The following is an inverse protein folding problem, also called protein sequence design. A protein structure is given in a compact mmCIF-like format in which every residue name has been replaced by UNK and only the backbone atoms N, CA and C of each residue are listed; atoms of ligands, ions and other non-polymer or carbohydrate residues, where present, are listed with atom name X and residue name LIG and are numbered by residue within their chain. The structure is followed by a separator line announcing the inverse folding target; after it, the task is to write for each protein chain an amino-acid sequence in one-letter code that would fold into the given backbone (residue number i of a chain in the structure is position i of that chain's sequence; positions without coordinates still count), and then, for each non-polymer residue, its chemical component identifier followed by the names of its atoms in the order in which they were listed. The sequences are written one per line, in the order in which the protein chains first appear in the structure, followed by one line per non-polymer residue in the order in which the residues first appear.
data_IF_962472756421
#
_entry.id   IF_962472756421
#
_cell.length_a   1.000
_cell.length_b   1.000
_cell.length_c   1.000
_cell.angle_alpha   90.00
_cell.angle_beta   90.00
_cell.angle_gamma   90.00
#
_symmetry.space_group_name_H-M   'P 1'
#
loop_
_entity.id
_entity.type
_entity.pdbx_description
1 polymer ?
#
# COMPACT_ATOMS: atom_id res chain seq x y z
N UNK A 1 22.86 33.96 58.32
CA UNK A 1 21.89 33.83 57.52
C UNK A 1 21.83 33.79 56.05
N UNK A 2 21.87 32.54 55.33
CA UNK A 2 21.80 31.94 53.92
C UNK A 2 20.59 31.86 53.53
N UNK A 3 20.56 32.88 52.32
CA UNK A 3 19.52 32.86 51.35
C UNK A 3 19.51 31.60 50.03
N UNK A 4 18.02 30.59 50.13
CA UNK A 4 18.24 29.82 49.76
C UNK A 4 17.31 30.45 48.25
N UNK A 5 17.99 30.21 46.71
CA UNK A 5 17.85 30.62 45.89
C UNK A 5 16.65 29.19 45.45
N UNK A 6 15.70 29.36 44.93
CA UNK A 6 14.51 28.02 44.55
C UNK A 6 14.80 28.27 43.19
N UNK A 7 15.33 27.76 42.33
CA UNK A 7 15.30 27.90 40.29
C UNK A 7 14.01 26.75 40.45
N UNK A 8 13.35 27.78 39.35
CA UNK A 8 12.00 27.13 39.09
C UNK A 8 11.97 26.62 37.37
N UNK A 9 12.46 25.36 36.99
CA UNK A 9 12.27 24.77 36.28
C UNK A 9 10.79 24.62 35.37
N UNK A 10 10.77 25.53 34.40
CA UNK A 10 9.42 25.69 33.28
C UNK A 10 9.77 24.77 32.29
N UNK A 11 9.59 23.39 32.63
CA UNK A 11 9.39 22.47 31.57
C UNK A 11 8.50 22.72 29.93
N UNK A 12 9.02 23.88 29.21
CA UNK A 12 8.27 23.63 27.90
C UNK A 12 7.72 22.14 27.49
N UNK A 13 6.58 21.88 27.46
CA UNK A 13 6.56 20.76 27.14
C UNK A 13 6.09 21.31 25.83
N UNK A 14 6.63 21.28 24.34
CA UNK A 14 6.36 21.27 23.49
C UNK A 14 5.92 20.06 22.75
N UNK A 15 4.29 20.08 22.76
CA UNK A 15 3.47 19.32 22.20
C UNK A 15 3.33 19.85 20.74
N UNK A 16 4.75 18.72 20.14
CA UNK A 16 4.86 18.62 18.63
C UNK A 16 3.20 17.70 18.04
N UNK A 17 2.16 19.08 17.68
CA UNK A 17 1.07 18.45 16.72
C UNK A 17 1.61 17.53 15.32
N UNK A 18 1.68 16.15 15.70
CA UNK A 18 1.93 15.54 14.61
C UNK A 18 0.71 15.72 13.75
N UNK A 19 1.00 16.56 12.57
CA UNK A 19 -0.25 16.63 11.85
C UNK A 19 0.08 15.42 10.84
N UNK A 20 -1.43 14.82 10.69
CA UNK A 20 -1.19 13.17 9.53
C UNK A 20 -0.59 13.48 8.37
N UNK A 21 0.96 12.70 8.52
CA UNK A 21 1.33 13.18 7.32
C UNK A 21 0.32 12.05 5.80
N UNK A 22 0.27 12.83 4.86
CA UNK A 22 -0.07 12.46 3.77
C UNK A 22 1.27 11.79 2.80
N UNK A 23 1.89 10.39 2.87
CA UNK A 23 2.71 10.13 2.32
C UNK A 23 2.98 10.18 0.86
N UNK A 24 1.74 10.12 0.09
CA UNK A 24 1.72 10.35 -1.30
C UNK A 24 0.21 11.00 -1.14
N UNK A 25 0.13 12.33 -2.75
CA UNK A 25 -0.91 12.47 -3.25
C UNK A 25 -0.73 12.68 -4.80
N UNK A 26 -1.24 12.19 -5.40
CA UNK A 26 -1.58 12.22 -6.70
C UNK A 26 -2.97 12.42 -7.45
N UNK A 27 -3.04 12.95 -8.59
CA UNK A 27 -4.05 13.30 -9.19
C UNK A 27 -4.05 12.34 -10.13
N UNK A 28 -5.35 10.84 -9.54
CA UNK A 28 -5.21 9.28 -10.39
C UNK A 28 -5.39 9.78 -12.05
N UNK A 29 -5.76 11.00 -12.92
CA UNK A 29 -6.11 10.82 -14.14
C UNK A 29 -4.98 11.15 -14.25
N UNK A 30 -3.48 12.11 -13.92
CA UNK A 30 -2.00 11.83 -14.24
C UNK A 30 -1.41 10.57 -14.11
N UNK A 31 -2.19 9.55 -13.89
CA UNK A 31 -1.10 8.29 -13.68
C UNK A 31 -1.65 7.58 -15.39
N UNK A 32 -0.81 7.37 -16.09
CA UNK A 32 -0.94 6.26 -17.25
C UNK A 32 -0.61 5.21 -17.05
N UNK A 33 -1.25 4.42 -17.19
CA UNK A 33 -1.05 2.90 -16.27
C UNK A 33 -0.22 2.35 -17.67
N UNK A 34 0.64 1.85 -17.03
CA UNK A 34 1.58 0.65 -17.55
C UNK A 34 1.00 -0.53 -18.38
N UNK A 35 1.01 -0.36 -19.68
CA UNK A 35 -0.24 -1.38 -20.28
C UNK A 35 1.10 -2.84 -19.80
N UNK A 36 0.26 -3.95 -19.31
CA UNK A 36 0.65 -5.65 -19.14
C UNK A 36 0.48 -6.28 -20.06
N UNK A 37 1.06 -7.48 -20.53
CA UNK A 37 0.56 -8.56 -21.65
C UNK A 37 -0.31 -9.28 -20.85
N UNK A 38 -1.62 -9.93 -21.00
CA UNK A 38 -2.09 -11.01 -20.31
C UNK A 38 -1.47 -12.21 -20.53
N UNK A 39 -0.67 -12.80 -20.13
CA UNK A 39 -0.44 -14.45 -20.54
C UNK A 39 -1.37 -15.71 -19.59
N UNK A 40 -0.85 -16.78 -20.61
CA UNK A 40 -1.29 -18.13 -19.92
C UNK A 40 -0.28 -18.21 -18.43
N UNK A 41 -1.01 -19.26 -17.89
CA UNK A 41 -0.09 -19.73 -16.47
C UNK A 41 1.12 -20.76 -16.48
N UNK A 42 0.62 -21.50 -18.22
CA UNK A 42 2.07 -22.17 -18.75
C UNK A 42 3.38 -21.10 -19.20
N UNK A 43 2.92 -20.11 -19.56
CA UNK A 43 3.78 -18.99 -19.55
C UNK A 43 4.55 -18.08 -18.49
N UNK A 44 4.22 -18.85 -17.19
CA UNK A 44 4.72 -18.00 -15.77
C UNK A 44 5.52 -19.01 -15.57
N UNK A 45 6.74 -18.11 -14.88
CA UNK A 45 8.01 -19.17 -14.45
C UNK A 45 7.60 -20.07 -13.53
N UNK A 46 8.31 -21.35 -13.22
CA UNK A 46 7.50 -22.02 -11.98
C UNK A 46 7.88 -21.82 -10.93
N UNK A 47 9.14 -21.18 -10.78
CA UNK A 47 9.26 -20.56 -9.55
C UNK A 47 8.15 -19.23 -9.00
N UNK A 48 7.66 -18.64 -9.45
CA UNK A 48 6.49 -17.90 -9.89
C UNK A 48 5.31 -18.47 -9.01
N UNK A 49 4.63 -19.43 -9.88
CA UNK A 49 3.67 -20.25 -9.58
C UNK A 49 3.93 -21.16 -8.14
N UNK A 50 4.72 -21.55 -7.38
CA UNK A 50 4.89 -22.30 -6.56
C UNK A 50 5.22 -21.04 -5.21
N UNK A 51 5.81 -20.59 -5.53
CA UNK A 51 5.75 -19.15 -4.32
C UNK A 51 4.27 -18.18 -4.10
N UNK A 52 3.44 -18.49 -5.33
CA UNK A 52 2.30 -17.93 -4.98
C UNK A 52 0.86 -19.00 -4.29
N UNK A 53 1.23 -20.42 -4.64
CA UNK A 53 0.80 -21.16 -3.90
C UNK A 53 0.98 -21.29 -2.24
N UNK A 54 2.18 -20.88 -2.12
CA UNK A 54 2.88 -21.02 -1.10
C UNK A 54 2.38 -20.33 0.38
N UNK A 55 2.31 -18.51 -0.83
CA UNK A 55 1.91 -17.22 -0.14
C UNK A 55 0.34 -16.94 0.14
N UNK A 56 -0.47 -17.88 -0.82
CA UNK A 56 -1.66 -18.18 -0.67
C UNK A 56 -2.67 -18.78 -0.63
N UNK A 57 -1.94 -19.74 -0.52
CA UNK A 57 -2.37 -21.46 -0.34
C UNK A 57 -3.90 -22.25 -1.53
N UNK A 58 -3.78 -20.69 -2.82
CA UNK A 58 -4.86 -20.99 -3.55
C UNK A 58 -4.44 -22.11 -4.73
N UNK A 59 -5.11 -23.05 -5.24
CA UNK A 59 -4.74 -23.59 -6.10
C UNK A 59 -4.93 -23.02 -7.63
N UNK A 60 -6.10 -22.39 -7.76
CA UNK A 60 -6.53 -21.60 -9.03
C UNK A 60 -5.44 -19.62 -8.68
N UNK A 61 -4.77 -19.25 -9.63
CA UNK A 61 -4.19 -18.77 -9.33
C UNK A 61 -4.78 -17.12 -10.64
N UNK A 62 -6.07 -17.42 -10.85
CA UNK A 62 -7.24 -16.16 -11.17
C UNK A 62 -6.41 -16.05 -12.78
N UNK A 63 -6.11 -14.61 -13.03
CA UNK A 63 -5.85 -13.83 -14.18
C UNK A 63 -4.08 -13.49 -14.03
N UNK A 64 -2.87 -13.64 -14.85
CA UNK A 64 -1.81 -13.41 -15.06
C UNK A 64 -1.50 -12.64 -15.90
N UNK A 65 -0.76 -11.23 -15.60
CA UNK A 65 -0.07 -10.17 -16.38
C UNK A 65 1.51 -9.90 -16.25
N UNK A 66 1.97 -10.21 -17.47
CA UNK A 66 3.93 -9.76 -17.26
C UNK A 66 3.74 -8.33 -17.86
N UNK A 67 4.30 -7.50 -16.83
CA UNK A 67 5.20 -6.40 -17.13
C UNK A 67 6.64 -6.69 -17.43
N UNK A 68 7.37 -5.72 -18.37
CA UNK A 68 8.71 -5.50 -18.54
C UNK A 68 9.21 -4.23 -17.68
N UNK A 69 8.43 -3.86 -16.83
CA UNK A 69 8.47 -2.83 -16.22
C UNK A 69 8.88 -2.89 -14.24
N UNK A 70 9.69 -1.92 -13.61
CA UNK A 70 9.56 -2.12 -12.48
C UNK A 70 8.04 -1.57 -11.76
N UNK A 71 7.89 -1.93 -10.75
CA UNK A 71 6.91 -1.55 -9.70
C UNK A 71 7.26 -0.44 -9.40
N UNK A 72 6.78 0.71 -9.42
CA UNK A 72 7.06 2.05 -8.46
C UNK A 72 6.29 1.78 -7.31
N UNK A 73 7.42 2.37 -6.04
CA UNK A 73 6.75 2.24 -4.84
C UNK A 73 6.21 3.30 -4.76
N UNK A 74 4.72 3.23 -3.49
CA UNK A 74 3.72 4.10 -3.48
C UNK A 74 2.43 4.53 -4.67
N UNK A 75 2.54 3.84 -5.67
CA UNK A 75 1.16 3.94 -6.31
C UNK A 75 0.73 2.97 -6.78
N UNK A 76 1.45 1.38 -6.87
CA UNK A 76 0.71 0.49 -7.72
C UNK A 76 1.19 1.38 -9.21
N UNK A 77 2.06 1.72 -9.69
CA UNK A 77 2.29 2.41 -10.98
C UNK A 77 3.85 1.62 -11.46
N UNK A 78 3.53 0.95 -12.94
CA UNK A 78 4.90 0.17 -13.51
C UNK A 78 5.30 1.48 -14.11
N UNK A 79 6.79 1.83 -13.63
CA UNK A 79 7.87 2.36 -14.17
C UNK A 79 8.21 2.18 -15.52
N UNK A 80 8.07 3.19 -17.09
CA UNK A 80 8.26 3.10 -17.73
C UNK A 80 9.53 3.62 -18.22
N UNK A 81 10.22 4.18 -17.87
CA UNK A 81 11.41 4.87 -18.01
C UNK A 81 12.32 4.68 -17.11
N UNK A 82 12.37 3.71 -16.08
CA UNK A 82 12.96 3.36 -14.90
C UNK A 82 13.80 2.73 -15.75
N UNK A 83 15.30 3.09 -15.95
CA UNK A 83 16.42 2.06 -16.44
C UNK A 83 16.74 1.08 -17.79
N UNK A 84 17.82 1.11 -17.99
CA UNK A 84 17.93 0.24 -19.53
C UNK A 84 17.90 -1.23 -18.83
N UNK A 85 17.78 -2.12 -17.67
CA UNK A 85 17.36 -3.12 -17.54
C UNK A 85 15.64 -2.84 -17.12
N UNK A 86 14.59 -3.65 -17.84
CA UNK A 86 13.57 -3.87 -17.93
C UNK A 86 13.14 -5.21 -17.21
N UNK A 87 12.92 -5.44 -15.94
CA UNK A 87 13.13 -6.67 -15.03
C UNK A 87 11.90 -6.93 -15.45
N UNK A 88 11.51 -8.36 -15.87
CA UNK A 88 9.99 -8.84 -16.13
C UNK A 88 9.38 -8.94 -14.41
N UNK A 89 8.03 -8.12 -14.30
CA UNK A 89 7.42 -8.57 -13.54
C UNK A 89 6.08 -9.21 -13.65
N UNK A 90 5.50 -10.30 -12.61
CA UNK A 90 4.59 -11.19 -12.77
C UNK A 90 3.42 -11.00 -11.89
N UNK A 91 2.05 -10.47 -12.68
CA UNK A 91 1.52 -9.87 -11.17
C UNK A 91 0.43 -11.06 -11.71
N UNK A 92 -0.34 -11.23 -10.47
CA UNK A 92 -1.68 -12.54 -10.66
C UNK A 92 -3.28 -11.35 -9.77
N UNK A 93 -4.09 -11.70 -11.03
CA UNK A 93 -4.96 -11.04 -9.69
C UNK A 93 -6.14 -12.30 -9.55
N UNK A 94 -6.48 -12.20 -8.16
CA UNK A 94 -7.12 -13.29 -7.64
C UNK A 94 -7.92 -12.68 -6.51
N UNK A 95 -9.44 -13.22 -6.43
CA UNK A 95 -10.93 -13.36 -5.60
C UNK A 95 -10.41 -13.43 -4.32
N UNK A 96 -11.06 -13.46 -3.42
CA UNK A 96 -10.72 -13.95 -2.10
C UNK A 96 -12.03 -13.90 -1.87
N UNK A 97 -12.72 -15.11 -0.70
CA UNK A 97 -13.79 -15.46 -0.33
C UNK A 97 -14.64 -14.18 -0.27
N UNK A 98 -13.98 -13.24 0.64
CA UNK A 98 -15.20 -12.45 1.15
C UNK A 98 -15.51 -11.56 -0.45
N UNK A 99 -14.71 -11.82 -1.58
CA UNK A 99 -14.86 -10.95 -2.85
C UNK A 99 -14.11 -9.90 -2.62
N UNK A 100 -12.76 -9.74 -2.09
CA UNK A 100 -11.85 -8.55 -2.10
C UNK A 100 -11.11 -9.15 -3.03
N UNK A 101 -10.70 -8.01 -4.06
CA UNK A 101 -9.81 -7.71 -5.14
C UNK A 101 -8.47 -8.03 -4.88
N UNK A 102 -7.71 -9.32 -4.75
CA UNK A 102 -6.40 -8.90 -4.46
C UNK A 102 -5.27 -9.27 -5.85
N UNK A 103 -4.49 -8.67 -5.67
CA UNK A 103 -3.37 -8.52 -6.93
C UNK A 103 -1.67 -8.34 -6.08
N UNK A 104 -0.89 -9.66 -6.93
CA UNK A 104 0.25 -10.03 -6.32
C UNK A 104 1.40 -9.76 -7.43
N UNK A 105 2.04 -9.32 -7.10
CA UNK A 105 3.73 -8.95 -8.18
C UNK A 105 4.81 -9.33 -7.57
N UNK A 106 5.53 -10.63 -8.67
CA UNK A 106 6.41 -11.29 -8.22
C UNK A 106 7.42 -10.92 -9.20
N UNK A 107 8.72 -11.26 -8.51
CA UNK A 107 9.84 -11.16 -9.91
C UNK A 107 9.82 -12.52 -10.44
N UNK A 108 10.91 -12.70 -11.53
CA UNK A 108 11.08 -13.98 -12.33
C UNK A 108 11.46 -15.14 -11.15
N UNK A 109 12.08 -14.99 -10.41
CA UNK A 109 12.56 -15.78 -9.34
C UNK A 109 11.62 -16.01 -8.30
N UNK A 110 10.77 -15.93 -8.47
CA UNK A 110 9.48 -16.10 -7.11
C UNK A 110 9.33 -15.06 -5.96
N UNK A 111 9.81 -14.48 -6.15
CA UNK A 111 9.74 -13.06 -5.02
C UNK A 111 8.93 -12.31 -4.96
N UNK A 112 7.96 -12.07 -3.59
CA UNK A 112 7.12 -11.56 -3.57
C UNK A 112 7.37 -10.01 -3.60
N UNK A 113 6.98 -8.97 -4.41
CA UNK A 113 7.61 -7.66 -4.07
C UNK A 113 6.45 -7.20 -3.16
N UNK A 114 4.97 -7.04 -4.28
CA UNK A 114 4.02 -6.33 -3.47
C UNK A 114 2.52 -6.96 -3.66
N UNK A 115 1.69 -6.86 -2.72
CA UNK A 115 0.66 -6.99 -2.69
C UNK A 115 -0.61 -5.55 -2.79
N UNK A 116 -1.67 -5.96 -3.76
CA UNK A 116 -2.48 -4.85 -3.39
C UNK A 116 -4.29 -5.79 -3.26
N UNK A 117 -5.12 -5.05 -2.16
CA UNK A 117 -6.04 -5.66 -1.82
C UNK A 117 -7.14 -4.31 -2.03
N UNK A 118 -8.19 -4.40 -2.85
CA UNK A 118 -9.04 -3.48 -3.05
C UNK A 118 -10.55 -4.05 -2.33
N UNK A 119 -10.77 -2.94 -1.51
CA UNK A 119 -12.10 -3.62 -0.68
C UNK A 119 -13.05 -2.52 -1.44
N UNK A 120 -14.40 -2.58 -1.40
CA UNK A 120 -15.90 -1.79 -1.72
C UNK A 120 -16.25 -2.47 -0.29
N UNK A 121 -17.21 -0.96 0.16
CA UNK A 121 -17.92 -1.14 1.34
C UNK A 121 -17.27 -1.20 2.85
N UNK A 122 -15.58 -1.40 2.76
CA UNK A 122 -15.49 -1.69 4.20
C UNK A 122 -15.19 -0.05 4.96
N UNK A 123 -15.30 -0.25 5.80
CA UNK A 123 -15.07 0.97 7.00
C UNK A 123 -13.48 1.12 7.07
N UNK A 124 -13.17 2.77 7.25
CA UNK A 124 -11.89 2.48 7.35
C UNK A 124 -11.59 2.59 8.78
N UNK A 125 -10.56 1.76 8.97
CA UNK A 125 -9.85 1.97 10.38
C UNK A 125 -9.88 3.16 11.28
N UNK A 126 -9.84 2.98 12.84
CA UNK A 126 -9.72 4.09 13.35
C UNK A 126 -8.45 5.04 13.36
N UNK A 127 -7.44 4.63 12.76
CA UNK A 127 -5.64 4.97 12.92
C UNK A 127 -6.05 5.73 11.21
N UNK A 128 -6.79 5.14 9.93
CA UNK A 128 -6.75 6.16 9.11
C UNK A 128 -7.67 7.06 9.28
N UNK A 129 -9.03 6.72 10.18
CA UNK A 129 -9.71 7.89 10.25
C UNK A 129 -8.70 9.06 10.84
N UNK A 130 -7.82 9.09 12.03
CA UNK A 130 -7.21 10.18 13.13
C UNK A 130 -6.66 10.33 12.03
N UNK A 131 -5.30 9.84 11.33
CA UNK A 131 -4.25 10.35 10.35
C UNK A 131 -5.44 11.23 9.31
N UNK A 132 -6.74 10.96 8.80
CA UNK A 132 -7.28 11.65 7.91
C UNK A 132 -7.29 13.24 8.26
N UNK A 133 -8.71 12.64 9.71
CA UNK A 133 -8.43 14.19 10.55
C UNK A 133 -7.82 15.23 10.59
N UNK A 134 -6.78 14.56 11.33
CA UNK A 134 -4.99 15.20 11.41
C UNK A 134 -4.71 16.20 10.04
N UNK A 135 -5.39 15.67 8.78
CA UNK A 135 -4.33 15.97 7.60
C UNK A 135 -5.30 17.21 6.62
N UNK A 136 -4.67 17.45 5.77
CA UNK A 136 -5.33 18.23 5.14
C UNK A 136 -6.38 18.74 4.23
N UNK A 137 -6.64 17.00 4.20
CA UNK A 137 -7.55 16.14 4.05
C UNK A 137 -8.78 16.02 4.70
N UNK A 138 -8.93 16.28 5.91
CA UNK A 138 -10.28 16.64 7.21
C UNK A 138 -11.25 16.99 6.67
N UNK A 139 -11.57 17.59 5.38
CA UNK A 139 -12.71 18.54 5.29
C UNK A 139 -13.40 17.84 3.94
N UNK A 140 -12.58 16.87 3.62
CA UNK A 140 -12.43 15.70 2.41
C UNK A 140 -13.58 14.53 2.40
N UNK A 141 -14.58 14.22 1.82
CA UNK A 141 -15.63 13.18 1.31
C UNK A 141 -14.93 12.17 1.01
N UNK A 142 -14.26 11.11 1.73
CA UNK A 142 -14.06 9.54 0.88
C UNK A 142 -15.13 9.23 0.51
N UNK A 143 -14.13 8.81 -0.85
CA UNK A 143 -15.07 7.87 -2.25
C UNK A 143 -14.58 6.30 -2.44
N UNK A 144 -15.34 5.88 -2.92
CA UNK A 144 -14.85 4.93 -3.87
C UNK A 144 -14.43 3.82 -3.34
N UNK A 145 -13.43 2.99 -3.99
CA UNK A 145 -12.71 1.85 -3.06
C UNK A 145 -11.45 2.37 -2.59
N UNK A 146 -11.32 1.20 -1.02
CA UNK A 146 -10.28 1.70 -0.41
C UNK A 146 -8.88 0.61 -0.64
N UNK A 147 -7.65 0.89 -0.69
CA UNK A 147 -7.08 0.12 -0.94
C UNK A 147 -5.76 -0.34 0.52
N UNK A 148 -5.49 -1.03 0.09
CA UNK A 148 -3.83 -1.97 1.20
C UNK A 148 -3.29 -2.58 0.25
N UNK A 149 -1.81 -1.66 0.28
CA UNK A 149 -0.85 -1.87 -0.91
C UNK A 149 0.27 -2.19 0.03
N UNK A 150 0.74 -3.29 0.13
CA UNK A 150 1.90 -3.98 1.00
C UNK A 150 3.05 -3.71 -0.19
N UNK A 151 4.46 -3.43 0.22
CA UNK A 151 5.74 -3.89 -0.32
C UNK A 151 6.69 -4.65 0.50
N UNK A 152 7.34 -5.46 -0.08
CA UNK A 152 8.17 -6.49 0.54
C UNK A 152 9.50 -6.15 -0.14
N UNK A 153 10.57 -5.73 0.95
CA UNK A 153 11.62 -5.15 0.73
C UNK A 153 12.46 -6.71 1.10
N UNK A 154 12.55 -7.25 1.80
CA UNK A 154 12.92 -8.41 2.58
C UNK A 154 11.76 -9.21 3.33
N UNK A 155 12.56 -10.54 3.76
CA UNK A 155 11.77 -11.72 4.59
C UNK A 155 11.19 -10.78 6.13
N UNK A 156 11.38 -9.88 6.46
CA UNK A 156 11.33 -9.47 7.73
C UNK A 156 10.92 -7.75 7.43
N UNK A 157 10.93 -6.94 5.99
CA UNK A 157 10.71 -5.56 6.24
C UNK A 157 9.32 -5.92 5.11
N UNK A 158 8.60 -5.32 5.75
CA UNK A 158 7.21 -4.87 5.14
C UNK A 158 6.68 -3.72 5.24
N UNK A 159 6.44 -2.78 4.31
CA UNK A 159 5.72 -1.43 4.05
C UNK A 159 4.64 -1.40 3.52
N UNK A 160 3.58 -0.74 4.70
CA UNK A 160 1.98 -0.87 4.26
C UNK A 160 1.53 0.47 4.28
N UNK A 161 1.03 0.02 3.34
CA UNK A 161 0.08 1.95 3.02
C UNK A 161 -1.18 1.24 2.70
N UNK A 162 -2.39 1.99 3.51
CA UNK A 162 -3.30 2.64 3.22
C UNK A 162 -3.75 3.29 2.16
N UNK A 163 -4.69 3.21 0.73
CA UNK A 163 -4.59 4.55 0.25
C UNK A 163 -6.66 4.51 -0.43
N UNK A 164 -6.71 5.77 -0.34
CA UNK A 164 -8.06 5.89 -0.15
C UNK A 164 -8.14 7.31 -1.67
N UNK A 165 -9.51 7.45 -2.15
CA UNK A 165 -9.53 8.66 -2.87
C UNK A 165 -10.83 9.17 -2.20
N UNK A 166 -9.99 10.77 -2.14
CA UNK A 166 -10.94 11.54 -1.41
C UNK A 166 -11.31 13.01 -2.43
N UNK A 167 -12.62 13.33 -2.00
CA UNK A 167 -13.14 14.66 -2.85
C UNK A 167 -13.63 15.55 -2.27
N UNK A 168 -13.60 17.13 -2.68
CA UNK A 168 -14.22 17.81 -2.20
C UNK A 168 -14.27 19.02 -3.87
N UNK A 169 -15.41 20.01 -3.68
CA UNK A 169 -15.55 20.63 -4.70
C UNK A 169 -15.65 20.24 -6.29
N UNK A 170 -15.77 18.76 -6.48
CA UNK A 170 -15.38 18.15 -7.73
C UNK A 170 -14.18 17.80 -8.09
N UNK A 171 -13.01 18.16 -7.63
CA UNK A 171 -11.75 17.37 -7.10
C UNK A 171 -11.61 16.28 -6.76
N UNK A 172 -10.62 15.34 -7.17
CA UNK A 172 -10.20 14.15 -6.73
C UNK A 172 -8.69 13.90 -6.41
N UNK A 173 -8.77 13.06 -5.46
CA UNK A 173 -7.21 13.38 -4.52
C UNK A 173 -7.11 11.59 -4.29
N UNK A 174 -6.25 10.95 -5.16
CA UNK A 174 -5.88 9.59 -4.10
C UNK A 174 -4.34 9.96 -3.21
N UNK A 175 -4.99 9.61 -1.87
CA UNK A 175 -4.01 9.96 -0.76
C UNK A 175 -3.92 8.57 0.03
N UNK A 176 -2.11 8.07 0.09
CA UNK A 176 -1.99 6.91 1.17
C UNK A 176 -1.37 7.46 2.52
N UNK A 177 -1.98 6.74 3.43
CA UNK A 177 -1.18 6.77 4.86
C UNK A 177 -0.10 6.28 5.15
N UNK A 178 1.04 5.65 5.24
CA UNK A 178 1.83 4.52 5.85
C UNK A 178 1.66 4.32 7.15
N UNK A 179 1.84 3.02 7.04
CA UNK A 179 1.24 2.19 8.27
C UNK A 179 2.59 1.34 8.82
N UNK A 180 3.36 1.44 9.58
CA UNK A 180 4.38 0.44 10.07
C UNK A 180 3.33 -0.50 10.83
N UNK A 181 3.32 -1.86 9.84
CA UNK A 181 2.52 -3.35 10.07
C UNK A 181 3.40 -3.51 11.35
N UNK A 182 3.00 -2.89 12.86
CA UNK A 182 3.66 -3.95 14.02
C UNK A 182 2.65 -5.63 13.51
N UNK A 183 3.59 -6.07 13.85
CA UNK A 183 3.75 -8.05 13.71
C UNK A 183 2.50 -8.44 14.56
N UNK A 184 1.46 -7.73 15.29
CA UNK A 184 0.49 -8.30 15.89
C UNK A 184 -0.36 -7.35 15.15
N UNK A 185 -0.54 -6.93 13.83
CA UNK A 185 -1.96 -6.30 13.41
C UNK A 185 -1.66 -7.49 11.95
N UNK A 186 -0.61 -8.10 11.91
CA UNK A 186 -0.76 -9.10 10.76
C UNK A 186 -1.37 -10.33 11.09
N UNK A 187 -1.36 -11.09 12.44
CA UNK A 187 -2.11 -12.07 12.77
C UNK A 187 -3.82 -11.74 13.32
N UNK A 188 -4.72 -10.81 12.87
CA UNK A 188 -5.30 -10.08 13.31
C UNK A 188 -6.37 -10.92 12.05
N UNK A 189 -5.64 -10.84 10.83
CA UNK A 189 -6.25 -11.15 9.46
C UNK A 189 -6.45 -12.35 9.15
N UNK A 190 -6.06 -13.54 10.27
CA UNK A 190 -6.33 -14.92 9.94
C UNK A 190 -7.65 -15.67 10.81
N UNK A 191 -8.71 -15.14 11.17
CA UNK A 191 -9.68 -15.13 11.43
C UNK A 191 -11.13 -14.80 10.74
#
# INVERSE_FOLDING_TARGET
MKKSVYTVIILLALTINVIGQVDHDYNPNDVVPATGSTISPTQVPISVINAMKVDFKLDDPGTWTKFPYALKEYGWVYDKDASSVKPDRYEVTMKKADGTDLFAVYSKEGTLIATREIFVNRPLPESVKEKLANSIYKDWAVVGNKEIIKYYYDKNSVEQHYRITVTKDNVKRSISFNFQANADDLTQEKQ
#
